data_IF_428190834301
#
_entry.id   IF_428190834301
#
_cell.length_a   1.000
_cell.length_b   1.000
_cell.length_c   1.000
_cell.angle_alpha   90.00
_cell.angle_beta   90.00
_cell.angle_gamma   90.00
#
_symmetry.space_group_name_H-M   'P 1'
#
loop_
_entity.id
_entity.type
_entity.pdbx_description
1 polymer ?
#
# COMPACT_ATOMS: atom_id res chain seq x y z
N UNK A 1 11.21 -22.19 -0.73
CA UNK A 1 11.55 -21.44 0.27
C UNK A 1 11.96 -20.10 -0.52
N UNK A 2 11.74 -18.87 0.21
CA UNK A 2 12.06 -17.80 -0.58
C UNK A 2 13.02 -16.81 -0.30
N UNK A 3 14.51 -16.66 -0.92
CA UNK A 3 15.43 -16.30 -0.73
C UNK A 3 15.62 -15.40 0.35
N UNK A 4 14.66 -14.11 0.28
CA UNK A 4 14.09 -12.78 0.99
C UNK A 4 14.07 -13.82 2.49
N UNK A 5 13.44 -14.62 2.25
CA UNK A 5 13.62 -15.26 4.19
C UNK A 5 14.56 -15.74 4.34
N UNK A 6 15.56 -16.39 4.16
CA UNK A 6 16.79 -17.14 3.92
C UNK A 6 17.44 -15.26 4.76
N UNK A 7 17.89 -14.69 3.72
CA UNK A 7 18.44 -13.47 3.90
C UNK A 7 17.66 -12.67 5.59
N UNK A 8 16.70 -12.89 5.57
CA UNK A 8 16.34 -12.06 7.02
C UNK A 8 16.76 -12.46 8.22
N UNK A 9 16.77 -14.14 8.02
CA UNK A 9 16.90 -15.09 8.89
C UNK A 9 18.44 -14.68 9.07
N UNK A 10 19.20 -15.03 8.64
CA UNK A 10 20.55 -14.74 8.20
C UNK A 10 21.13 -13.55 8.64
N UNK A 11 20.36 -12.64 8.72
CA UNK A 11 20.66 -10.92 9.04
C UNK A 11 20.20 -10.92 10.54
N UNK A 12 19.20 -11.45 11.22
CA UNK A 12 18.92 -11.87 12.39
C UNK A 12 19.93 -12.62 13.20
N UNK A 13 20.25 -14.06 12.81
CA UNK A 13 21.35 -15.06 12.80
C UNK A 13 22.89 -14.23 13.09
N UNK A 14 23.03 -13.15 12.33
CA UNK A 14 24.60 -12.30 12.28
C UNK A 14 24.88 -11.40 13.82
N UNK A 15 24.06 -11.72 14.66
CA UNK A 15 23.76 -10.72 16.29
C UNK A 15 24.35 -9.15 15.89
N UNK A 16 24.17 -8.57 14.31
CA UNK A 16 24.22 -7.53 14.48
C UNK A 16 23.22 -6.28 15.41
N UNK A 17 22.10 -6.47 15.43
CA UNK A 17 21.01 -6.17 16.04
C UNK A 17 20.83 -6.86 17.65
N UNK A 18 21.01 -6.49 18.61
CA UNK A 18 20.22 -6.89 19.63
C UNK A 18 18.74 -6.38 20.22
N UNK A 19 18.51 -7.63 20.86
CA UNK A 19 17.07 -7.15 21.43
C UNK A 19 16.98 -6.18 22.23
N UNK A 20 16.70 -5.02 22.16
CA UNK A 20 16.08 -4.41 23.25
C UNK A 20 15.14 -5.01 24.42
N UNK A 21 16.29 -4.73 25.96
CA UNK A 21 15.22 -4.69 27.09
C UNK A 21 13.92 -5.05 27.13
N UNK A 22 12.80 -5.78 27.56
CA UNK A 22 11.37 -5.60 27.98
C UNK A 22 11.52 -5.44 29.28
N UNK A 23 10.74 -4.45 29.72
CA UNK A 23 10.26 -3.60 30.89
C UNK A 23 9.34 -4.68 31.30
N UNK A 24 10.15 -5.73 32.16
CA UNK A 24 8.55 -6.63 32.85
C UNK A 24 7.44 -6.23 33.53
N UNK A 25 6.53 -6.17 33.07
CA UNK A 25 4.90 -5.93 33.89
C UNK A 25 3.84 -6.98 33.57
N UNK A 26 3.69 -8.09 34.84
CA UNK A 26 2.98 -9.25 35.04
C UNK A 26 1.75 -9.35 34.23
N UNK A 27 0.92 -8.08 34.43
CA UNK A 27 -0.01 -7.60 33.86
C UNK A 27 -0.27 -7.34 31.99
N UNK A 28 0.49 -7.00 31.38
CA UNK A 28 0.59 -7.21 29.74
C UNK A 28 0.93 -8.24 29.56
N UNK A 29 -0.06 -8.40 28.25
CA UNK A 29 -0.10 -9.72 27.47
C UNK A 29 0.62 -9.95 26.51
N UNK A 30 0.02 -8.90 25.30
CA UNK A 30 0.64 -8.67 24.40
C UNK A 30 1.99 -8.11 23.71
N UNK A 31 2.60 -7.19 24.56
CA UNK A 31 4.00 -6.78 24.19
C UNK A 31 5.53 -7.57 24.43
N UNK A 32 4.75 -8.88 24.87
CA UNK A 32 5.61 -9.55 25.22
C UNK A 32 5.81 -10.59 24.47
N UNK A 33 4.82 -10.96 23.09
CA UNK A 33 5.11 -11.89 21.76
C UNK A 33 6.06 -11.28 20.92
N UNK A 34 6.58 -12.01 20.54
CA UNK A 34 8.06 -11.73 19.72
C UNK A 34 7.54 -11.57 17.46
N UNK A 35 7.66 -11.18 17.30
CA UNK A 35 7.54 -11.27 15.86
C UNK A 35 8.71 -13.13 15.20
N UNK A 36 8.00 -13.62 15.22
CA UNK A 36 8.68 -15.22 15.04
C UNK A 36 8.70 -15.39 13.19
N UNK A 37 8.05 -14.51 12.72
CA UNK A 37 7.83 -14.94 11.12
C UNK A 37 7.74 -13.15 10.18
N UNK A 38 8.59 -13.36 9.41
CA UNK A 38 8.31 -11.67 8.60
C UNK A 38 7.36 -11.43 8.04
N UNK A 39 6.79 -9.80 8.36
CA UNK A 39 5.10 -9.71 7.93
C UNK A 39 5.39 -9.72 6.69
N UNK A 40 4.44 -9.69 5.95
CA UNK A 40 4.07 -9.37 4.44
C UNK A 40 4.23 -8.04 4.43
N UNK A 41 4.91 -7.52 3.37
CA UNK A 41 5.73 -6.31 2.84
C UNK A 41 5.02 -5.32 1.80
N UNK A 42 4.25 -4.47 2.18
CA UNK A 42 3.50 -3.60 0.85
C UNK A 42 4.30 -2.95 0.57
N UNK A 43 4.75 -2.72 -0.78
CA UNK A 43 5.28 -1.70 -1.76
C UNK A 43 4.39 -0.38 -1.72
N UNK A 44 5.06 0.57 -1.45
CA UNK A 44 4.28 2.13 -1.72
C UNK A 44 4.81 2.87 -2.96
N UNK A 45 6.10 2.15 -3.33
CA UNK A 45 6.85 3.12 -4.27
C UNK A 45 5.77 3.41 -5.40
N UNK A 46 4.77 3.44 -6.42
CA UNK A 46 3.68 3.76 -7.00
C UNK A 46 2.62 4.60 -6.65
N UNK A 47 2.59 4.39 -5.23
CA UNK A 47 1.84 5.31 -4.96
C UNK A 47 2.48 6.63 -4.06
N UNK A 48 3.19 6.41 -2.75
CA UNK A 48 3.62 7.44 -1.74
C UNK A 48 5.22 7.94 -2.40
N UNK A 49 6.23 6.86 -3.20
CA UNK A 49 7.41 7.12 -3.86
C UNK A 49 7.38 7.50 -5.10
N UNK A 50 6.24 7.51 -5.60
CA UNK A 50 5.74 8.41 -7.56
C UNK A 50 5.31 9.51 -6.55
N UNK A 51 4.48 10.05 -5.44
CA UNK A 51 4.17 11.20 -5.27
C UNK A 51 5.40 12.41 -4.89
N UNK A 52 6.39 11.61 -4.51
CA UNK A 52 7.63 12.01 -3.93
C UNK A 52 8.11 12.77 -5.08
N UNK A 53 7.97 12.67 -6.12
CA UNK A 53 8.91 12.71 -7.74
C UNK A 53 8.32 14.09 -7.92
N UNK A 54 9.41 14.94 -8.59
CA UNK A 54 9.27 16.13 -8.81
C UNK A 54 8.60 16.16 -10.50
N UNK A 55 8.91 14.69 -11.21
CA UNK A 55 8.59 14.84 -12.46
C UNK A 55 7.18 12.99 -12.09
N UNK A 56 5.53 12.87 -11.89
CA UNK A 56 5.48 11.94 -11.43
C UNK A 56 5.63 10.86 -12.78
N UNK A 57 5.56 9.42 -12.22
CA UNK A 57 5.86 8.53 -13.60
C UNK A 57 4.83 8.73 -14.32
N UNK A 58 4.63 8.37 -15.75
CA UNK A 58 3.75 8.20 -16.75
C UNK A 58 3.28 6.66 -16.25
N UNK A 59 1.80 6.43 -17.50
CA UNK A 59 1.54 5.12 -17.34
C UNK A 59 2.75 4.16 -17.49
N UNK A 60 3.06 4.10 -18.80
CA UNK A 60 4.13 2.92 -19.16
C UNK A 60 5.45 3.25 -18.05
N UNK A 61 5.89 4.00 -17.55
CA UNK A 61 6.82 3.75 -16.54
C UNK A 61 6.54 3.60 -15.00
N UNK A 62 4.91 3.49 -14.90
CA UNK A 62 4.37 2.71 -13.54
C UNK A 62 4.34 1.35 -13.82
N UNK A 63 3.70 0.82 -15.25
CA UNK A 63 3.73 -0.31 -16.06
C UNK A 63 4.87 -1.18 -16.13
N UNK A 64 6.28 -0.38 -16.06
CA UNK A 64 7.64 -0.86 -15.91
C UNK A 64 8.28 -1.22 -14.43
N UNK A 65 7.87 -0.37 -13.77
CA UNK A 65 7.95 -0.36 -11.70
C UNK A 65 7.44 -1.60 -11.64
N UNK A 66 5.86 -1.44 -12.00
CA UNK A 66 4.61 -2.96 -11.63
C UNK A 66 5.30 -3.97 -11.86
N UNK A 67 5.91 -4.16 -13.01
CA UNK A 67 6.92 -5.57 -13.62
C UNK A 67 8.35 -5.88 -12.84
N UNK A 68 8.94 -4.63 -12.41
CA UNK A 68 10.06 -5.02 -11.14
C UNK A 68 9.51 -5.66 -9.68
N UNK A 69 8.14 -5.04 -8.99
CA UNK A 69 8.57 -5.18 -7.79
C UNK A 69 7.46 -6.19 -8.08
N UNK A 70 6.78 -6.97 -8.94
CA UNK A 70 6.81 -8.36 -9.20
C UNK A 70 7.96 -9.71 -9.52
N UNK A 71 8.77 -9.02 -10.44
CA UNK A 71 10.48 -9.63 -9.94
C UNK A 71 10.82 -9.61 -9.09
N UNK A 72 10.71 -8.54 -7.74
CA UNK A 72 10.98 -8.58 -6.44
C UNK A 72 10.66 -9.99 -5.34
N UNK A 73 8.94 -9.74 -6.10
CA UNK A 73 8.45 -10.85 -5.28
C UNK A 73 7.91 -10.29 -4.39
N UNK A 74 7.34 -9.16 -4.42
CA UNK A 74 6.23 -8.73 -3.77
C UNK A 74 5.40 -9.14 -3.89
N UNK A 75 3.99 -9.06 -2.89
CA UNK A 75 2.67 -10.04 -2.75
C UNK A 75 2.12 -8.81 -2.47
N UNK A 76 1.73 -7.60 -1.97
CA UNK A 76 0.95 -6.35 -1.68
C UNK A 76 1.76 -5.28 -2.60
N UNK A 77 0.87 -4.54 -3.33
CA UNK A 77 1.35 -3.41 -4.01
C UNK A 77 0.62 -2.81 -3.91
N UNK A 78 0.66 -1.23 -2.98
CA UNK A 78 0.02 -0.55 -3.29
C UNK A 78 -0.05 0.90 -4.60
N UNK A 79 -0.58 0.70 -5.52
CA UNK A 79 -0.68 1.23 -7.28
C UNK A 79 -0.96 2.39 -7.39
N UNK A 80 -1.42 3.51 -6.55
CA UNK A 80 -2.43 4.23 -6.41
C UNK A 80 -3.69 4.78 -6.29
N UNK A 81 -3.87 5.88 -6.28
CA UNK A 81 -5.19 6.59 -6.08
C UNK A 81 -5.82 6.97 -7.33
N UNK A 82 -7.15 5.64 -7.96
CA UNK A 82 -7.91 6.33 -9.31
C UNK A 82 -8.93 6.80 -9.51
N UNK A 83 -8.74 8.04 -8.13
CA UNK A 83 -9.84 8.60 -7.98
C UNK A 83 -9.22 10.25 -8.41
N UNK A 84 -7.98 9.70 -8.10
CA UNK A 84 -7.36 11.75 -7.91
C UNK A 84 -7.07 11.99 -9.56
N UNK A 85 -6.81 11.10 -10.20
CA UNK A 85 -6.23 11.64 -11.60
C UNK A 85 -7.07 10.31 -12.94
N UNK A 86 -6.76 10.96 -14.41
CA UNK A 86 -7.05 9.94 -15.21
C UNK A 86 -5.91 9.31 -15.34
N UNK A 87 -4.53 9.54 -14.93
CA UNK A 87 -3.12 8.82 -15.23
C UNK A 87 -3.58 7.96 -14.25
N UNK A 88 -3.73 7.66 -12.78
CA UNK A 88 -3.73 7.16 -12.01
C UNK A 88 -5.20 5.67 -12.14
N UNK A 89 -6.23 6.19 -12.75
CA UNK A 89 -7.22 5.37 -13.10
C UNK A 89 -6.52 4.40 -14.59
N UNK A 90 -6.03 4.91 -15.53
CA UNK A 90 -5.84 4.37 -16.95
C UNK A 90 -4.78 3.51 -16.21
N UNK A 91 -3.67 3.55 -15.61
CA UNK A 91 -2.84 2.58 -15.14
C UNK A 91 -3.51 1.72 -14.26
N UNK A 92 -4.34 1.69 -13.60
CA UNK A 92 -5.28 0.46 -13.11
C UNK A 92 -6.04 -0.57 -13.71
N UNK A 93 -6.44 0.55 -14.95
CA UNK A 93 -7.05 -0.06 -15.70
C UNK A 93 -6.34 -0.89 -16.68
N UNK A 94 -5.21 -0.08 -17.36
CA UNK A 94 -4.83 -1.11 -18.26
C UNK A 94 -3.46 -2.22 -17.41
N UNK A 95 -3.68 -2.19 -15.94
CA UNK A 95 -2.99 -3.49 -15.21
C UNK A 95 -4.17 -4.47 -15.53
N UNK A 96 -5.65 -4.08 -15.76
CA UNK A 96 -6.75 -5.35 -15.63
C UNK A 96 -7.15 -5.38 -16.94
N UNK A 97 -7.02 -4.94 -17.78
CA UNK A 97 -7.10 -4.78 -19.05
C UNK A 97 -6.09 -5.86 -19.99
N UNK A 98 -4.85 -5.94 -19.21
CA UNK A 98 -3.87 -6.56 -19.61
C UNK A 98 -3.32 -7.84 -19.21
N UNK A 99 -4.51 -8.32 -18.15
CA UNK A 99 -4.16 -9.27 -16.95
C UNK A 99 -2.90 -9.56 -16.37
N UNK A 100 -2.26 -7.91 -15.87
CA UNK A 100 -1.05 -8.52 -15.19
C UNK A 100 -0.94 -8.52 -13.80
N UNK A 101 -1.97 -8.64 -13.01
CA UNK A 101 -1.89 -8.71 -11.57
C UNK A 101 -2.11 -10.08 -11.54
N UNK A 102 -0.96 -10.66 -11.39
CA UNK A 102 -1.06 -12.49 -11.08
C UNK A 102 -2.07 -12.37 -9.52
N UNK A 103 -2.74 -13.78 -9.83
CA UNK A 103 -3.72 -14.62 -8.69
C UNK A 103 -2.97 -14.63 -7.26
N UNK A 104 -1.89 -14.47 -6.82
CA UNK A 104 -1.15 -14.44 -5.86
C UNK A 104 -0.53 -13.12 -5.19
N UNK A 105 -0.84 -12.33 -6.20
CA UNK A 105 -0.96 -10.78 -5.79
C UNK A 105 -1.83 -9.89 -5.66
N UNK A 106 -1.73 -9.29 -4.28
CA UNK A 106 -3.00 -8.43 -3.55
C UNK A 106 -2.11 -6.91 -3.93
N UNK A 107 -3.28 -6.50 -4.90
CA UNK A 107 -3.12 -4.59 -4.99
C UNK A 107 -3.89 -3.66 -3.92
N UNK A 108 -3.26 -2.72 -2.81
CA UNK A 108 -4.14 -1.90 -2.65
C UNK A 108 -4.09 -0.46 -3.48
N UNK A 109 -5.33 0.24 -3.30
CA UNK A 109 -6.19 1.66 -3.33
C UNK A 109 -6.53 2.19 -2.76
N UNK A 110 -5.77 3.45 -2.94
CA UNK A 110 -6.20 4.77 -1.74
C UNK A 110 -7.30 5.43 -2.26
N UNK A 111 -8.51 5.53 -1.89
CA UNK A 111 -9.09 6.77 -1.88
C UNK A 111 -9.65 7.61 -0.61
N UNK A 112 -10.28 8.65 -0.73
CA UNK A 112 -10.87 9.34 0.36
C UNK A 112 -12.54 8.77 0.39
N UNK A 113 -12.50 9.24 1.74
CA UNK A 113 -13.84 9.12 2.61
C UNK A 113 -15.08 9.92 1.74
N UNK A 114 -15.21 9.84 0.45
CA UNK A 114 -16.39 10.72 -0.16
C UNK A 114 -16.57 10.07 -1.67
N UNK A 115 -18.09 9.80 -1.59
CA UNK A 115 -19.15 9.13 -2.20
C UNK A 115 -18.92 9.23 -4.01
N UNK A 116 -18.36 10.25 -4.14
CA UNK A 116 -17.89 10.27 -5.59
C UNK A 116 -16.77 9.47 -5.98
N UNK A 117 -15.55 9.60 -4.83
CA UNK A 117 -14.27 8.71 -5.16
C UNK A 117 -14.13 7.69 -4.75
N UNK A 118 -15.12 7.34 -3.74
CA UNK A 118 -15.27 5.83 -3.66
C UNK A 118 -15.78 5.19 -5.45
N UNK A 119 -16.90 5.65 -5.42
CA UNK A 119 -17.56 4.83 -6.52
C UNK A 119 -16.65 4.78 -7.59
N UNK A 120 -15.74 6.15 -8.57
CA UNK A 120 -15.11 5.96 -9.15
C UNK A 120 -13.97 4.62 -9.13
N UNK A 121 -13.30 4.86 -7.58
CA UNK A 121 -12.60 3.59 -7.56
C UNK A 121 -12.94 2.45 -7.25
N UNK A 122 -14.42 2.03 -7.16
CA UNK A 122 -14.83 0.73 -7.34
C UNK A 122 -15.17 0.45 -8.82
N UNK A 123 -15.45 1.83 -9.38
CA UNK A 123 -15.72 1.15 -11.13
C UNK A 123 -13.71 0.96 -11.76
N UNK A 124 -12.90 1.50 -11.20
CA UNK A 124 -11.55 1.07 -11.27
C UNK A 124 -11.19 -0.15 -11.15
N UNK A 125 -11.38 -0.84 -10.18
CA UNK A 125 -11.24 -1.88 -9.46
C UNK A 125 -11.76 -3.20 -9.79
N UNK A 126 -13.09 -2.88 -10.94
CA UNK A 126 -13.73 -3.91 -11.36
C UNK A 126 -12.69 -4.93 -12.39
N UNK A 127 -12.79 -6.53 -11.98
CA UNK A 127 -12.45 -7.32 -12.08
C UNK A 127 -11.04 -7.74 -11.83
N UNK A 128 -10.48 -7.01 -10.23
CA UNK A 128 -9.19 -7.58 -9.96
C UNK A 128 -9.86 -8.62 -8.61
N UNK A 129 -9.16 -9.98 -8.59
CA UNK A 129 -9.53 -10.76 -7.70
C UNK A 129 -9.28 -10.41 -5.95
N UNK A 130 -7.86 -10.21 -6.55
CA UNK A 130 -7.61 -9.07 -4.93
C UNK A 130 -7.42 -8.02 -4.58
N UNK A 131 -7.79 -7.22 -3.92
CA UNK A 131 -7.76 -6.05 -3.78
C UNK A 131 -8.16 -5.57 -2.20
N UNK A 132 -7.00 -4.45 -2.11
CA UNK A 132 -7.41 -3.67 -0.86
C UNK A 132 -7.91 -2.43 -0.78
N UNK A 133 -9.55 -1.85 -0.66
CA UNK A 133 -9.34 -0.55 -0.74
C UNK A 133 -9.33 -0.04 0.48
N UNK A 134 -8.10 1.00 0.56
CA UNK A 134 -7.48 1.84 2.00
C UNK A 134 -8.76 3.00 1.85
N UNK A 135 -9.69 3.32 2.41
CA UNK A 135 -10.16 4.59 2.91
C UNK A 135 -9.63 5.26 4.07
N UNK A 136 -9.59 6.17 3.61
CA UNK A 136 -8.65 7.57 5.10
C UNK A 136 -10.06 8.87 4.43
N UNK A 137 -10.11 9.20 6.25
CA UNK A 137 -10.67 10.21 6.22
C UNK A 137 -9.63 11.46 7.38
N UNK A 138 -9.81 12.60 6.84
CA UNK A 138 -8.32 13.41 7.77
C UNK A 138 -8.80 13.97 8.51
N UNK A 139 -8.47 14.25 9.71
CA UNK A 139 -8.68 14.44 11.24
C UNK A 139 -7.53 15.63 11.40
N UNK A 140 -7.34 16.28 11.16
CA UNK A 140 -6.20 17.36 11.35
C UNK A 140 -7.39 18.70 11.26
N UNK A 141 -6.94 19.74 11.67
CA UNK A 141 -7.91 20.56 12.19
C UNK A 141 -8.17 21.60 11.46
N UNK A 142 -7.80 21.42 10.43
CA UNK A 142 -7.65 22.19 8.94
C UNK A 142 -8.98 21.69 8.03
N UNK A 143 -9.05 20.56 8.33
CA UNK A 143 -10.40 19.63 7.71
C UNK A 143 -11.63 19.75 8.58
N UNK A 144 -11.19 19.74 9.83
CA UNK A 144 -12.63 20.54 10.65
C UNK A 144 -13.00 21.36 10.06
N UNK A 145 -12.27 21.97 10.26
CA UNK A 145 -12.86 23.81 9.57
C UNK A 145 -12.88 23.92 8.19
N UNK A 146 -12.75 23.12 7.11
CA UNK A 146 -13.44 22.78 6.17
C UNK A 146 -14.81 22.41 5.98
N UNK A 147 -14.78 20.91 6.51
CA UNK A 147 -16.22 20.54 6.49
C UNK A 147 -16.90 21.13 7.48
N UNK A 148 -16.47 21.57 8.44
CA UNK A 148 -17.75 22.65 9.22
C UNK A 148 -17.89 24.07 7.57
N UNK A 149 -17.47 24.04 7.20
CA UNK A 149 -17.56 25.02 6.39
C UNK A 149 -18.54 24.79 4.70
N UNK A 150 -18.25 23.24 4.63
CA UNK A 150 -19.52 22.89 3.83
C UNK A 150 -20.19 22.05 4.14
N UNK A 151 -20.64 22.21 5.45
CA UNK A 151 -21.80 21.73 5.95
C UNK A 151 -22.58 23.23 6.36
N UNK A 152 -22.28 24.73 6.34
CA UNK A 152 -22.67 25.33 6.70
C UNK A 152 -23.38 25.92 5.18
N UNK A 153 -23.17 25.04 4.57
CA UNK A 153 -23.97 25.74 2.64
C UNK A 153 -24.98 24.67 2.52
#
# INVERSE_FOLDING_TARGET
MNETLEMIQNYAASGKYKRVPVLHYPEREWPDKEIEHAPMWCSVDLRDGNQALIDPMNVEEKMEMFRLLLKLGFKQIEIGFPAASQIEYDFLRKLVDESMIPDDVQVQVLTQCREHLIDRTFEAIQGIKNVIVHIYNSTSCLLYTSDAADEAR
#
